data_IF_300790733724
#
_entry.id   IF_300790733724
#
_cell.length_a   1.000
_cell.length_b   1.000
_cell.length_c   1.000
_cell.angle_alpha   90.00
_cell.angle_beta   90.00
_cell.angle_gamma   90.00
#
_symmetry.space_group_name_H-M   'P 1'
#
loop_
_entity.id
_entity.type
_entity.pdbx_description
1 polymer ?
#
# COMPACT_ATOMS: atom_id res chain seq x y z
N UNK A 1 34.85 43.04 -3.25
CA UNK A 1 34.48 41.95 -2.40
C UNK A 1 33.05 41.84 -2.75
N UNK A 2 31.96 42.23 -3.45
CA UNK A 2 30.54 41.74 -3.37
C UNK A 2 30.16 40.83 -4.84
N UNK A 3 30.90 40.37 -5.32
CA UNK A 3 30.55 39.76 -6.45
C UNK A 3 30.74 38.45 -6.39
N UNK A 4 32.19 38.36 -5.56
CA UNK A 4 32.79 36.74 -5.53
C UNK A 4 32.13 35.92 -4.54
N UNK A 5 31.26 36.46 -3.70
CA UNK A 5 29.47 35.59 -2.83
C UNK A 5 28.86 35.35 -3.54
N UNK A 6 28.27 36.31 -4.59
CA UNK A 6 27.34 35.76 -5.51
C UNK A 6 27.43 34.64 -6.39
N UNK A 7 28.88 34.70 -6.48
CA UNK A 7 29.24 33.52 -7.76
C UNK A 7 29.44 32.16 -6.93
N UNK A 8 29.76 32.18 -5.40
CA UNK A 8 30.00 31.34 -4.48
C UNK A 8 28.61 30.61 -4.14
N UNK A 9 27.30 31.44 -3.98
CA UNK A 9 26.11 30.67 -3.53
C UNK A 9 25.18 30.35 -4.76
N UNK A 10 25.80 31.11 -6.02
CA UNK A 10 25.19 30.27 -7.53
C UNK A 10 25.95 28.79 -7.37
N UNK A 11 27.20 28.63 -7.49
CA UNK A 11 27.98 27.61 -7.49
C UNK A 11 27.24 26.58 -6.65
N UNK A 12 27.06 27.03 -4.93
CA UNK A 12 26.64 26.11 -3.97
C UNK A 12 25.47 25.72 -4.56
N UNK A 13 24.51 26.50 -4.78
CA UNK A 13 22.92 26.28 -5.79
C UNK A 13 22.66 24.84 -6.51
N UNK A 14 23.79 24.83 -7.56
CA UNK A 14 23.93 24.49 -8.52
C UNK A 14 24.39 22.81 -8.63
N UNK A 15 25.81 22.89 -7.23
CA UNK A 15 26.22 22.00 -6.78
C UNK A 15 25.03 21.03 -5.75
N UNK A 16 24.40 21.99 -5.29
CA UNK A 16 23.23 21.28 -4.23
C UNK A 16 22.19 20.98 -4.85
N UNK A 17 21.45 21.16 -6.11
CA UNK A 17 20.44 20.58 -7.41
C UNK A 17 21.02 19.01 -7.92
N UNK A 18 22.49 19.38 -8.08
CA UNK A 18 22.98 17.95 -8.83
C UNK A 18 23.41 16.61 -7.74
N UNK A 19 24.16 17.01 -6.80
CA UNK A 19 23.91 16.13 -5.55
C UNK A 19 22.68 15.84 -5.19
N UNK A 20 21.24 16.52 -4.63
CA UNK A 20 19.93 15.88 -4.72
C UNK A 20 19.83 14.79 -5.82
N UNK A 21 19.56 15.45 -7.46
CA UNK A 21 19.45 14.62 -7.97
C UNK A 21 20.16 13.26 -8.65
N UNK A 22 21.16 13.33 -7.91
CA UNK A 22 22.03 11.96 -7.45
C UNK A 22 21.43 11.13 -6.32
N UNK A 23 21.37 11.91 -5.44
CA UNK A 23 20.43 11.06 -4.01
C UNK A 23 19.03 10.37 -4.82
N UNK A 24 18.21 11.20 -5.24
CA UNK A 24 17.38 11.17 -6.05
C UNK A 24 17.36 9.67 -7.01
N UNK A 25 18.27 9.74 -7.88
CA UNK A 25 18.53 8.60 -8.55
C UNK A 25 18.35 6.98 -8.05
N UNK A 26 19.74 7.73 -6.73
CA UNK A 26 20.15 5.87 -6.21
C UNK A 26 19.46 5.62 -5.54
N UNK A 27 18.41 6.88 -4.89
CA UNK A 27 17.04 5.60 -3.88
C UNK A 27 15.87 5.66 -5.03
N UNK A 28 15.62 5.94 -6.06
CA UNK A 28 14.90 5.01 -7.21
C UNK A 28 15.55 3.94 -7.64
N UNK A 29 16.75 3.71 -8.09
CA UNK A 29 17.11 2.45 -8.04
C UNK A 29 17.32 1.23 -7.38
N UNK A 30 17.59 1.71 -5.69
CA UNK A 30 17.89 0.45 -5.05
C UNK A 30 16.41 -0.05 -4.17
N UNK A 31 15.24 0.91 -4.45
CA UNK A 31 13.68 0.48 -4.38
C UNK A 31 13.09 0.09 -5.51
N UNK A 32 13.82 0.00 -6.70
CA UNK A 32 13.50 -0.66 -7.89
C UNK A 32 14.35 -2.12 -7.69
N UNK A 33 15.19 -1.94 -7.23
CA UNK A 33 16.17 -3.63 -7.34
C UNK A 33 15.10 -4.18 -6.01
N UNK A 34 14.62 -3.60 -5.10
CA UNK A 34 14.32 -4.51 -3.63
C UNK A 34 12.87 -4.85 -4.44
N UNK A 35 11.88 -4.30 -5.20
CA UNK A 35 10.83 -4.73 -5.59
C UNK A 35 10.58 -5.76 -6.70
N UNK A 36 11.78 -5.52 -7.73
CA UNK A 36 11.95 -6.29 -8.54
C UNK A 36 11.61 -5.47 -10.04
N UNK A 37 11.51 -4.12 -9.90
CA UNK A 37 11.04 -3.85 -11.21
C UNK A 37 10.18 -2.59 -10.92
N UNK A 38 10.30 -1.92 -12.50
CA UNK A 38 8.79 -0.84 -12.40
C UNK A 38 9.38 0.67 -12.80
N UNK A 39 8.59 1.85 -12.29
CA UNK A 39 8.74 2.98 -12.57
C UNK A 39 8.92 3.30 -11.52
N UNK A 40 10.08 3.57 -11.07
CA UNK A 40 10.03 4.08 -9.61
C UNK A 40 10.92 5.76 -9.76
N UNK A 41 10.19 7.13 -9.44
CA UNK A 41 10.79 8.20 -9.49
C UNK A 41 10.70 8.61 -7.77
N UNK A 42 11.91 9.10 -7.62
CA UNK A 42 11.77 9.83 -5.84
C UNK A 42 12.35 11.16 -6.52
N UNK A 43 11.57 12.44 -5.71
CA UNK A 43 11.46 13.40 -5.88
C UNK A 43 12.10 14.23 -3.85
N UNK A 44 13.19 14.74 -3.67
CA UNK A 44 13.68 15.32 -2.45
C UNK A 44 12.99 17.04 -2.44
N UNK A 45 12.48 17.03 -1.68
CA UNK A 45 12.47 18.67 -1.48
C UNK A 45 13.11 19.16 0.08
N UNK A 46 13.64 19.91 -0.07
CA UNK A 46 14.42 20.38 1.03
C UNK A 46 13.50 21.02 2.07
N UNK A 47 14.16 21.71 3.18
CA UNK A 47 13.24 22.61 4.33
C UNK A 47 14.05 23.85 3.77
N UNK A 48 14.63 24.67 2.89
CA UNK A 48 15.37 25.66 2.75
C UNK A 48 17.08 25.31 2.48
N UNK A 49 17.50 26.09 2.57
CA UNK A 49 19.61 26.01 2.54
C UNK A 49 19.78 25.28 3.34
N UNK A 50 19.54 26.26 4.53
CA UNK A 50 20.32 25.73 6.15
C UNK A 50 19.31 24.33 6.52
N UNK A 51 18.45 24.14 6.20
CA UNK A 51 17.55 22.70 6.29
C UNK A 51 18.31 21.59 5.28
N UNK A 52 18.82 21.70 4.19
CA UNK A 52 19.28 21.04 3.35
C UNK A 52 20.94 20.45 4.54
N UNK A 53 21.75 21.36 4.45
CA UNK A 53 22.47 21.56 5.06
C UNK A 53 22.65 20.83 6.77
N UNK A 54 21.62 20.81 7.61
CA UNK A 54 21.20 20.23 8.92
C UNK A 54 20.82 18.37 8.08
N UNK A 55 20.30 18.84 6.95
CA UNK A 55 19.44 17.00 6.65
C UNK A 55 18.23 17.50 7.25
N UNK A 56 17.78 18.39 6.73
CA UNK A 56 16.28 18.29 7.14
C UNK A 56 15.51 18.79 5.25
N UNK A 57 14.39 17.44 5.49
CA UNK A 57 13.42 18.12 4.20
C UNK A 57 12.24 18.02 4.39
N UNK A 58 11.50 18.77 4.11
CA UNK A 58 10.36 19.05 3.75
C UNK A 58 9.50 17.86 2.94
N UNK A 59 9.85 17.62 2.07
CA UNK A 59 9.17 16.19 1.11
C UNK A 59 10.19 15.49 1.09
N UNK A 60 9.31 13.97 1.14
CA UNK A 60 10.11 12.68 0.13
C UNK A 60 9.23 12.18 -0.11
N UNK A 61 8.97 12.06 -1.92
CA UNK A 61 8.17 11.37 -2.51
C UNK A 61 8.47 10.14 -3.50
N UNK A 62 7.68 9.15 -3.03
CA UNK A 62 8.01 8.00 -3.72
C UNK A 62 6.82 7.95 -4.79
N UNK A 63 7.11 8.40 -6.14
CA UNK A 63 5.82 7.60 -6.99
C UNK A 63 6.88 6.46 -7.99
N UNK A 64 5.73 5.20 -7.85
CA UNK A 64 6.10 4.48 -7.94
C UNK A 64 4.91 3.58 -9.15
N UNK A 65 5.19 2.97 -9.89
CA UNK A 65 4.20 2.10 -11.04
C UNK A 65 4.54 0.21 -11.50
N UNK A 66 3.75 -0.27 -11.80
CA UNK A 66 3.75 -1.05 -12.79
C UNK A 66 4.54 -1.96 -11.93
N UNK A 67 4.34 -2.41 -10.72
CA UNK A 67 5.19 -3.47 -9.82
C UNK A 67 4.64 -4.65 -9.02
N UNK A 68 5.09 -5.58 -8.80
CA UNK A 68 4.43 -6.44 -7.44
C UNK A 68 5.74 -6.25 -6.20
N UNK A 69 4.66 -6.14 -4.89
CA UNK A 69 4.96 -6.03 -3.97
C UNK A 69 4.75 -7.29 -2.86
N UNK A 70 5.88 -7.98 -2.45
CA UNK A 70 6.02 -9.10 -1.49
C UNK A 70 5.97 -8.67 -0.14
N UNK A 71 5.53 -7.60 0.46
CA UNK A 71 5.78 -7.01 1.55
C UNK A 71 5.93 -5.61 1.38
N UNK A 72 6.22 -5.04 3.13
CA UNK A 72 6.50 -3.98 2.78
C UNK A 72 7.89 -3.56 2.68
N UNK A 73 8.48 -2.39 1.62
CA UNK A 73 9.95 -2.26 1.38
C UNK A 73 10.66 -1.85 2.10
N UNK A 74 10.35 -1.20 3.27
CA UNK A 74 10.45 -0.08 4.35
C UNK A 74 10.55 -0.46 5.78
N UNK A 75 11.49 -0.50 6.45
CA UNK A 75 11.22 -1.07 7.88
C UNK A 75 12.22 0.15 8.79
N UNK A 76 12.26 0.36 9.86
CA UNK A 76 12.68 0.97 11.10
C UNK A 76 13.85 0.31 11.35
N UNK A 77 15.01 1.03 11.84
CA UNK A 77 15.97 0.89 12.78
C UNK A 77 16.37 1.40 13.67
N UNK A 78 15.22 1.49 14.88
CA UNK A 78 15.49 2.08 15.98
C UNK A 78 17.04 2.69 16.68
N UNK A 79 17.72 2.13 16.65
CA UNK A 79 19.02 1.89 16.85
C UNK A 79 19.90 2.43 16.77
N UNK A 80 19.92 3.36 15.26
CA UNK A 80 20.46 4.32 14.04
C UNK A 80 20.10 5.69 14.81
N UNK A 81 21.23 6.32 14.51
CA UNK A 81 21.10 8.18 14.38
C UNK A 81 20.30 8.36 14.15
N UNK A 82 19.21 8.99 14.42
CA UNK A 82 18.20 10.73 14.40
C UNK A 82 18.49 11.40 14.05
N UNK A 83 19.45 11.54 12.91
CA UNK A 83 20.01 13.00 12.51
C UNK A 83 19.97 13.55 11.48
N UNK A 84 19.24 13.00 10.41
CA UNK A 84 17.79 13.91 9.39
C UNK A 84 16.68 13.80 9.90
N UNK A 85 15.82 14.82 9.44
CA UNK A 85 14.43 14.60 9.44
C UNK A 85 13.95 15.18 8.00
N UNK A 86 12.85 14.19 7.80
CA UNK A 86 12.19 14.40 6.53
C UNK A 86 9.99 14.64 7.36
N UNK A 87 10.00 16.40 7.20
CA UNK A 87 8.53 16.72 7.72
C UNK A 87 7.21 15.41 7.29
N UNK A 88 7.48 15.42 5.91
CA UNK A 88 6.40 15.08 5.01
C UNK A 88 7.02 13.20 4.67
N UNK A 89 6.98 12.13 4.48
CA UNK A 89 7.79 11.05 3.70
C UNK A 89 5.89 10.93 2.87
N UNK A 90 5.83 11.31 1.57
CA UNK A 90 4.91 10.43 0.60
C UNK A 90 5.02 9.53 -0.11
N UNK A 91 4.07 8.36 -0.25
CA UNK A 91 4.72 7.29 -0.94
C UNK A 91 2.88 7.27 -2.08
N UNK A 92 3.14 7.13 -3.58
CA UNK A 92 2.30 7.09 -4.28
C UNK A 92 2.46 6.10 -5.45
N UNK A 93 1.70 4.58 -5.63
CA UNK A 93 1.57 3.48 -6.13
C UNK A 93 0.40 3.69 -7.11
N UNK A 94 0.89 3.45 -8.34
CA UNK A 94 -0.21 2.90 -9.31
C UNK A 94 0.35 1.96 -9.95
N UNK A 95 -1.34 1.03 -9.58
CA UNK A 95 -1.19 -0.44 -10.63
C UNK A 95 -0.40 -1.32 -9.95
N UNK A 96 0.16 -1.65 -9.07
CA UNK A 96 0.21 -2.37 -8.02
C UNK A 96 0.18 -3.59 -7.74
N UNK A 97 0.48 -4.73 -7.48
CA UNK A 97 -0.02 -6.18 -7.19
C UNK A 97 0.65 -5.93 -5.98
N UNK A 98 -0.29 -6.41 -4.85
CA UNK A 98 -0.06 -6.94 -3.32
C UNK A 98 -0.06 -8.40 -3.47
N UNK A 99 0.77 -8.93 -3.60
CA UNK A 99 0.63 -10.69 -3.63
C UNK A 99 -0.36 -11.05 -4.55
N UNK A 100 -1.06 -10.50 -5.72
CA UNK A 100 -1.38 -10.58 -6.04
C UNK A 100 -3.40 -10.32 -6.31
N UNK A 101 -3.37 -9.27 -5.45
CA UNK A 101 -4.49 -8.55 -5.08
C UNK A 101 -3.97 -7.35 -6.19
N UNK A 102 -4.25 -6.77 -6.97
CA UNK A 102 -4.08 -5.49 -7.73
C UNK A 102 -4.55 -4.64 -7.45
N UNK A 103 -3.93 -3.21 -6.87
CA UNK A 103 -4.74 -1.87 -6.86
C UNK A 103 -3.98 -1.04 -7.24
N UNK A 104 -5.29 -0.10 -7.81
CA UNK A 104 -5.04 0.97 -8.85
C UNK A 104 -4.08 2.02 -8.47
N UNK A 105 -4.49 2.33 -7.08
CA UNK A 105 -4.20 3.69 -6.12
C UNK A 105 -3.76 3.33 -4.96
N UNK A 106 -2.68 3.29 -4.48
CA UNK A 106 -2.19 3.40 -3.06
C UNK A 106 -1.18 4.70 -2.77
N UNK A 107 -2.23 5.52 -1.33
CA UNK A 107 -1.52 7.01 -1.03
C UNK A 107 -0.58 6.54 0.09
N UNK A 108 -0.02 7.12 0.70
CA UNK A 108 0.38 6.77 1.94
C UNK A 108 1.33 8.44 2.65
N UNK A 109 1.33 8.76 3.62
CA UNK A 109 1.63 10.05 3.82
C UNK A 109 2.30 9.96 5.72
N UNK A 110 3.33 9.95 5.74
CA UNK A 110 3.94 9.60 7.03
C UNK A 110 4.67 11.17 7.59
N UNK A 111 4.43 11.19 8.58
CA UNK A 111 5.00 12.74 9.15
C UNK A 111 5.89 12.24 10.01
N UNK A 112 6.88 13.18 9.92
CA UNK A 112 7.83 13.25 11.18
C UNK A 112 8.83 12.24 11.08
N UNK A 113 9.13 11.84 9.92
CA UNK A 113 10.34 10.40 9.86
C UNK A 113 11.61 11.05 9.82
N UNK A 114 12.42 10.20 10.68
CA UNK A 114 13.83 10.67 11.13
C UNK A 114 14.62 9.62 10.71
N UNK A 115 16.05 9.89 10.09
CA UNK A 115 16.98 8.92 9.44
C UNK A 115 18.58 9.07 9.59
N UNK A 116 19.05 8.17 9.35
CA UNK A 116 20.45 8.21 9.65
C UNK A 116 21.43 9.41 8.57
N UNK A 117 21.30 10.49 8.69
CA UNK A 117 22.00 11.73 7.57
C UNK A 117 23.32 10.98 7.62
N UNK A 118 24.34 10.91 8.15
CA UNK A 118 25.56 10.67 7.93
C UNK A 118 25.71 9.28 6.94
N UNK A 119 25.01 7.94 7.62
CA UNK A 119 24.60 6.49 6.35
C UNK A 119 24.53 7.49 5.19
N UNK A 120 23.39 8.32 4.82
CA UNK A 120 22.64 8.74 3.65
C UNK A 120 23.57 9.60 2.94
N UNK A 121 24.73 10.21 3.50
CA UNK A 121 25.45 11.22 2.62
C UNK A 121 26.62 9.82 2.31
N UNK A 122 27.28 9.79 3.37
CA UNK A 122 28.31 8.86 3.07
C UNK A 122 28.44 7.43 2.21
N UNK A 123 27.43 6.79 2.31
CA UNK A 123 27.28 5.52 1.57
C UNK A 123 26.00 5.70 0.64
N UNK A 124 25.51 6.46 0.37
CA UNK A 124 24.09 6.17 -0.09
C UNK A 124 23.33 5.56 -0.04
N UNK A 125 23.27 5.32 1.26
CA UNK A 125 22.11 4.38 1.50
C UNK A 125 21.05 5.13 2.67
N UNK A 126 20.20 4.83 2.48
CA UNK A 126 18.88 5.32 2.92
C UNK A 126 18.11 4.29 4.19
N UNK A 127 18.55 5.21 5.64
CA UNK A 127 18.12 4.07 6.94
C UNK A 127 17.02 4.88 7.77
N UNK A 128 15.59 4.62 7.94
CA UNK A 128 14.89 4.96 8.87
C UNK A 128 14.76 4.58 10.34
N UNK A 129 14.73 5.64 11.20
CA UNK A 129 14.96 5.03 12.51
C UNK A 129 13.90 5.40 13.35
N UNK A 130 12.76 6.49 13.01
CA UNK A 130 11.97 6.79 13.58
C UNK A 130 10.59 7.51 12.53
N UNK A 131 9.47 7.47 13.19
CA UNK A 131 8.82 8.09 12.20
C UNK A 131 7.31 8.16 13.21
N UNK A 132 6.88 9.06 12.55
CA UNK A 132 5.18 9.70 13.55
C UNK A 132 3.89 8.67 12.68
N UNK A 133 3.36 8.13 13.01
CA UNK A 133 1.55 7.84 12.56
C UNK A 133 1.17 8.72 11.52
N UNK A 134 1.19 8.10 10.06
CA UNK A 134 0.90 8.29 8.98
C UNK A 134 -0.97 8.09 8.80
N UNK A 135 -1.50 8.33 7.09
CA UNK A 135 -2.65 8.17 7.02
C UNK A 135 -2.82 7.35 5.81
N UNK A 136 -3.24 6.68 5.26
CA UNK A 136 -3.28 5.49 3.62
C UNK A 136 -4.19 5.52 3.37
N UNK A 137 -4.41 5.40 1.89
CA UNK A 137 -5.74 5.07 1.34
C UNK A 137 -5.33 4.13 -0.09
N UNK A 138 -6.25 3.12 -0.22
CA UNK A 138 -6.00 1.68 -1.19
C UNK A 138 -7.31 2.04 -2.18
N UNK A 139 -6.97 2.00 -3.42
CA UNK A 139 -8.18 1.91 -4.08
C UNK A 139 -8.20 0.39 -4.90
N UNK A 140 -9.03 -0.44 -5.23
CA UNK A 140 -9.07 -1.94 -5.57
C UNK A 140 -10.31 -1.54 -6.39
N UNK A 141 -10.57 -1.69 -7.80
CA UNK A 141 -11.38 -1.97 -8.81
C UNK A 141 -12.18 -3.53 -8.08
N UNK A 142 -13.25 -3.52 -8.87
CA UNK A 142 -14.08 -5.36 -8.96
C UNK A 142 -13.71 -6.13 -9.10
N UNK A 143 -13.01 -5.61 -10.80
CA UNK A 143 -12.43 -6.65 -11.50
C UNK A 143 -11.16 -7.42 -10.66
N UNK A 144 -10.76 -6.57 -10.50
CA UNK A 144 -9.08 -6.82 -9.59
C UNK A 144 -9.36 -8.04 -8.44
N UNK A 145 -10.92 -7.41 -7.56
CA UNK A 145 -11.23 -7.97 -6.45
C UNK A 145 -11.60 -9.13 -6.92
N UNK A 146 -12.42 -9.81 -8.38
CA UNK A 146 -12.65 -10.75 -8.38
C UNK A 146 -11.66 -11.93 -8.96
N UNK A 147 -10.91 -11.20 -9.53
CA UNK A 147 -9.50 -11.84 -9.96
C UNK A 147 -9.00 -12.37 -8.56
N UNK A 148 -8.86 -11.54 -7.70
CA UNK A 148 -7.66 -12.03 -6.23
C UNK A 148 -8.80 -13.38 -5.59
N UNK A 149 -10.20 -12.60 -5.42
CA UNK A 149 -10.90 -14.31 -5.01
C UNK A 149 -10.97 -15.16 -5.59
N UNK A 150 -10.64 -15.48 -6.77
CA UNK A 150 -10.54 -16.49 -7.69
C UNK A 150 -9.51 -16.86 -7.61
N UNK A 151 -7.97 -16.21 -7.47
CA UNK A 151 -6.93 -16.78 -6.63
C UNK A 151 -7.20 -17.71 -5.79
N UNK A 152 -7.20 -16.70 -4.27
CA UNK A 152 -7.43 -17.33 -3.26
C UNK A 152 -8.11 -18.43 -2.93
N UNK A 153 -8.78 -18.51 -3.65
CA UNK A 153 -10.20 -19.77 -3.48
C UNK A 153 -9.80 -20.98 -4.34
N UNK A 154 -9.03 -21.18 -5.19
CA UNK A 154 -8.34 -21.96 -6.20
C UNK A 154 -8.18 -23.40 -5.68
N UNK A 155 -8.70 -24.27 -5.64
CA UNK A 155 -9.35 -24.85 -6.86
C UNK A 155 -10.79 -24.88 -6.69
N UNK A 156 -11.27 -24.52 -5.76
CA UNK A 156 -12.89 -24.79 -5.47
C UNK A 156 -13.59 -23.64 -5.63
N UNK A 157 -13.16 -22.92 -6.14
CA UNK A 157 -14.39 -21.67 -6.90
C UNK A 157 -13.48 -21.35 -8.67
N UNK A 158 -14.24 -21.62 -9.37
CA UNK A 158 -13.92 -21.35 -11.00
C UNK A 158 -13.97 -20.28 -11.05
N UNK A 159 -15.40 -19.46 -11.49
CA UNK A 159 -16.33 -18.32 -11.30
C UNK A 159 -15.92 -17.53 -10.68
N UNK A 160 -15.66 -16.35 -10.43
CA UNK A 160 -15.95 -15.05 -9.67
C UNK A 160 -16.60 -13.53 -10.87
N UNK A 161 -17.21 -13.05 -10.00
CA UNK A 161 -17.52 -12.14 -10.71
C UNK A 161 -17.83 -11.18 -9.54
N UNK A 162 -17.48 -9.84 -9.33
CA UNK A 162 -17.87 -9.06 -7.97
C UNK A 162 -18.44 -7.83 -9.08
N UNK A 163 -19.62 -7.63 -8.27
CA UNK A 163 -19.83 -6.22 -8.55
C UNK A 163 -19.76 -5.06 -7.02
N UNK A 164 -19.56 -3.99 -7.15
CA UNK A 164 -19.43 -3.29 -6.19
C UNK A 164 -20.27 -1.55 -6.02
N UNK A 165 -21.39 -1.64 -5.23
CA UNK A 165 -21.65 -0.61 -5.30
C UNK A 165 -21.77 0.51 -4.06
N UNK A 166 -22.52 1.63 -3.91
CA UNK A 166 -22.43 2.41 -2.54
C UNK A 166 -23.37 1.53 -1.25
N UNK A 167 -24.22 0.68 -1.64
CA UNK A 167 -25.08 0.04 -1.21
C UNK A 167 -25.16 -1.23 -0.63
N UNK A 168 -24.16 -2.01 -1.29
CA UNK A 168 -23.72 -3.31 -1.56
C UNK A 168 -22.90 -4.07 -2.10
N UNK A 169 -21.97 -4.66 -2.13
CA UNK A 169 -20.94 -5.49 -2.33
C UNK A 169 -21.75 -7.26 -2.62
N UNK A 170 -21.21 -7.75 -4.18
CA UNK A 170 -22.03 -8.92 -4.85
C UNK A 170 -21.16 -9.74 -5.06
N UNK A 171 -20.81 -10.78 -4.74
CA UNK A 171 -20.00 -11.83 -5.21
C UNK A 171 -20.54 -13.21 -6.17
N UNK A 172 -20.47 -13.20 -7.12
CA UNK A 172 -21.15 -13.88 -8.11
C UNK A 172 -19.92 -15.58 -8.20
N UNK A 173 -20.36 -16.56 -8.33
CA UNK A 173 -19.64 -17.70 -8.47
C UNK A 173 -19.80 -19.10 -9.18
N UNK A 174 -19.27 -20.02 -9.36
CA UNK A 174 -19.18 -20.86 -9.43
C UNK A 174 -18.55 -21.96 -8.21
N UNK A 175 -18.49 -22.80 -7.43
CA UNK A 175 -17.69 -23.34 -6.70
C UNK A 175 -18.16 -25.40 -6.56
N UNK A 176 -17.13 -25.71 -6.51
CA UNK A 176 -17.35 -27.11 -6.12
C UNK A 176 -17.43 -27.47 -4.86
N UNK A 177 -18.45 -28.01 -4.46
CA UNK A 177 -19.29 -28.81 -3.14
C UNK A 177 -19.70 -29.98 -3.21
N UNK A 178 -18.99 -30.74 -2.14
CA UNK A 178 -19.61 -32.29 -2.02
C UNK A 178 -19.66 -32.95 -3.62
N UNK A 179 -18.13 -32.79 -4.16
CA UNK A 179 -18.35 -33.42 -5.44
C UNK A 179 -19.01 -32.68 -6.65
N UNK A 180 -20.35 -31.92 -6.82
CA UNK A 180 -20.71 -30.89 -7.92
C UNK A 180 -20.45 -29.87 -7.92
N UNK A 181 -20.73 -29.03 -8.62
CA UNK A 181 -20.31 -27.92 -9.38
C UNK A 181 -21.59 -27.23 -8.83
N UNK A 182 -21.78 -26.12 -7.82
CA UNK A 182 -22.45 -25.31 -7.51
C UNK A 182 -22.70 -23.64 -7.97
N UNK A 183 -23.67 -22.60 -8.51
CA UNK A 183 -23.69 -21.97 -8.24
C UNK A 183 -23.75 -20.96 -7.45
N UNK A 184 -23.30 -19.57 -6.67
CA UNK A 184 -23.36 -18.86 -5.54
C UNK A 184 -23.38 -17.97 -5.78
N UNK A 185 -24.10 -17.00 -4.87
CA UNK A 185 -24.23 -15.35 -4.65
C UNK A 185 -24.20 -15.01 -2.94
N UNK A 186 -23.07 -14.51 -3.42
CA UNK A 186 -22.81 -13.88 -1.74
C UNK A 186 -23.29 -12.07 -1.85
N UNK A 187 -24.44 -11.63 -1.09
CA UNK A 187 -24.54 -10.36 -0.84
C UNK A 187 -24.11 -9.51 0.07
N UNK A 188 -23.89 -7.88 0.59
CA UNK A 188 -23.25 -8.24 1.74
C UNK A 188 -22.15 -6.65 1.38
N UNK A 189 -22.06 -6.05 2.81
CA UNK A 189 -21.08 -4.37 2.64
C UNK A 189 -19.66 -5.03 3.09
N UNK A 190 -18.45 -4.53 2.59
CA UNK A 190 -17.44 -4.38 2.98
C UNK A 190 -17.10 -3.64 4.10
N UNK A 191 -16.71 -4.40 5.04
CA UNK A 191 -16.07 -4.07 6.34
C UNK A 191 -14.74 -3.91 6.74
N UNK A 192 -14.07 -2.88 7.16
CA UNK A 192 -12.96 -3.54 8.26
C UNK A 192 -13.54 -4.11 9.23
N UNK A 193 -12.48 -4.69 9.81
CA UNK A 193 -12.41 -5.88 11.27
C UNK A 193 -10.88 -5.63 12.17
N UNK A 194 -11.20 -5.25 13.24
CA UNK A 194 -9.17 -5.17 13.66
C UNK A 194 -8.61 -4.85 12.77
N UNK A 195 -8.72 -3.52 12.03
CA UNK A 195 -7.76 -3.13 11.26
C UNK A 195 -6.78 -3.58 10.18
N UNK A 196 -6.87 -4.90 9.96
CA UNK A 196 -6.38 -6.25 9.05
C UNK A 196 -7.28 -6.94 8.42
N UNK A 197 -8.85 -7.33 8.60
CA UNK A 197 -9.64 -7.53 7.63
C UNK A 197 -10.40 -6.99 7.19
N UNK A 198 -10.78 -7.46 6.24
CA UNK A 198 -11.77 -7.19 5.06
C UNK A 198 -13.18 -8.39 5.09
N UNK A 199 -13.99 -8.21 5.39
CA UNK A 199 -15.21 -8.73 5.90
C UNK A 199 -16.40 -8.13 4.84
N UNK A 200 -16.87 -9.29 4.18
CA UNK A 200 -18.32 -9.55 3.99
C UNK A 200 -19.00 -9.33 4.87
N UNK A 201 -19.83 -8.34 5.08
CA UNK A 201 -20.48 -8.02 6.96
C UNK A 201 -21.95 -8.20 6.28
N UNK A 202 -23.20 -8.87 7.16
CA UNK A 202 -24.02 -9.46 6.82
C UNK A 202 -24.49 -10.04 5.89
N UNK A 203 -23.58 -11.07 5.38
CA UNK A 203 -23.43 -11.82 3.87
C UNK A 203 -24.75 -12.46 3.78
N UNK A 204 -25.63 -12.20 3.06
CA UNK A 204 -26.54 -13.43 2.22
C UNK A 204 -26.34 -14.25 0.91
N UNK A 205 -26.06 -15.83 1.66
CA UNK A 205 -25.48 -16.26 0.80
C UNK A 205 -26.73 -17.23 0.18
N UNK A 206 -26.86 -17.12 -1.59
CA UNK A 206 -27.63 -17.88 -2.19
C UNK A 206 -27.42 -18.60 -2.79
N UNK A 207 -27.66 -19.90 -3.28
CA UNK A 207 -27.08 -21.01 -3.90
C UNK A 207 -27.89 -21.54 -5.04
N UNK A 208 -28.15 -21.72 -6.29
CA UNK A 208 -28.96 -21.78 -7.70
C UNK A 208 -29.23 -23.65 -7.10
N UNK A 209 -30.39 -23.72 -7.05
CA UNK A 209 -30.89 -25.17 -7.04
C UNK A 209 -31.04 -25.75 -5.89
N UNK A 210 -30.55 -25.36 -4.97
CA UNK A 210 -30.38 -26.23 -3.77
C UNK A 210 -30.73 -25.17 -2.22
N UNK A 211 -32.01 -25.62 -1.40
CA UNK A 211 -32.20 -25.22 -0.26
C UNK A 211 -31.26 -25.83 0.75
N UNK A 212 -29.92 -25.18 1.03
CA UNK A 212 -28.96 -25.40 2.25
C UNK A 212 -29.31 -25.48 3.47
N UNK A 213 -29.05 -26.47 4.25
CA UNK A 213 -29.15 -26.36 5.43
C UNK A 213 -28.44 -24.80 5.92
N UNK A 214 -29.22 -24.45 7.67
CA UNK A 214 -28.78 -22.96 7.47
C UNK A 214 -26.94 -23.69 8.12
N UNK A 215 -26.67 -24.88 8.50
CA UNK A 215 -25.55 -25.17 8.62
C UNK A 215 -23.94 -24.85 7.50
N UNK A 216 -25.23 -25.23 6.21
CA UNK A 216 -23.64 -25.46 5.91
C UNK A 216 -23.77 -23.89 5.32
N UNK A 217 -24.76 -22.87 5.29
CA UNK A 217 -24.79 -21.76 4.63
C UNK A 217 -24.07 -20.48 5.95
N UNK A 218 -23.66 -21.51 7.13
CA UNK A 218 -23.08 -21.03 8.36
C UNK A 218 -21.41 -20.78 7.74
N UNK A 219 -20.82 -22.42 7.46
CA UNK A 219 -19.56 -22.73 6.90
C UNK A 219 -19.47 -22.23 5.36
N UNK A 220 -20.21 -21.81 5.01
CA UNK A 220 -19.76 -21.07 3.57
C UNK A 220 -19.69 -19.35 4.11
N UNK A 221 -20.63 -18.77 4.67
CA UNK A 221 -19.73 -17.37 5.44
C UNK A 221 -18.59 -17.56 5.95
N UNK A 222 -17.96 -18.35 6.74
CA UNK A 222 -16.91 -18.63 7.34
C UNK A 222 -15.63 -18.64 6.81
N UNK A 223 -16.50 -19.15 5.29
CA UNK A 223 -14.97 -19.53 4.09
C UNK A 223 -15.01 -18.21 3.63
N UNK A 224 -15.99 -17.53 3.04
CA UNK A 224 -15.94 -15.97 2.68
C UNK A 224 -14.79 -15.33 3.21
N UNK A 225 -15.25 -15.08 5.22
CA UNK A 225 -15.05 -14.27 5.75
C UNK A 225 -13.22 -14.66 6.42
N UNK A 226 -12.42 -14.05 6.60
CA UNK A 226 -12.13 -12.63 5.69
C UNK A 226 -11.85 -12.88 4.26
N UNK A 227 -12.89 -11.98 3.58
CA UNK A 227 -12.82 -11.20 2.61
C UNK A 227 -10.61 -11.81 1.87
N UNK A 228 -10.31 -10.39 2.64
CA UNK A 228 -8.85 -10.33 2.37
C UNK A 228 -8.54 -10.21 4.46
N UNK A 229 -7.32 -10.74 4.46
CA UNK A 229 -6.67 -10.52 5.26
C UNK A 229 -4.77 -9.72 5.01
N UNK A 230 -4.63 -8.63 5.83
CA UNK A 230 -3.80 -7.76 5.24
C UNK A 230 -2.76 -8.27 5.15
N UNK A 231 -2.31 -9.38 6.66
CA UNK A 231 -1.05 -9.75 7.03
C UNK A 231 -0.76 -10.73 5.94
N UNK A 232 -1.78 -11.95 6.25
CA UNK A 232 -1.47 -13.40 5.35
C UNK A 232 -1.41 -13.38 4.19
N UNK A 233 -2.41 -12.61 3.61
CA UNK A 233 -3.01 -12.71 2.23
C UNK A 233 -2.29 -11.52 1.12
N UNK A 234 -1.68 -9.80 2.50
CA UNK A 234 -1.21 -9.27 1.45
C UNK A 234 0.29 -8.92 2.08
N UNK A 235 0.64 -9.19 3.19
CA UNK A 235 1.66 -9.04 3.90
C UNK A 235 2.47 -7.40 4.11
N UNK A 236 0.99 -6.71 4.31
CA UNK A 236 1.38 -5.69 4.73
C UNK A 236 0.42 -4.60 6.14
N UNK A 237 0.13 -6.04 6.87
CA UNK A 237 -0.48 -5.30 8.03
C UNK A 237 0.22 -4.85 9.35
N UNK A 238 1.59 -4.67 9.41
CA UNK A 238 2.43 -4.10 10.24
C UNK A 238 2.56 -2.56 9.73
N UNK A 239 2.04 -2.48 8.32
CA UNK A 239 2.35 -1.31 7.90
C UNK A 239 0.62 -0.29 7.17
N UNK A 240 -0.05 -0.76 7.69
CA UNK A 240 -1.58 -0.36 7.68
C UNK A 240 -2.69 -1.03 8.50
N UNK A 241 -3.15 0.29 9.20
CA UNK A 241 -4.53 0.06 10.07
C UNK A 241 -5.48 0.43 8.91
N UNK A 242 -6.87 -0.38 8.83
CA UNK A 242 -7.73 0.20 7.53
C UNK A 242 -8.69 0.60 8.90
N UNK A 243 -9.64 1.68 8.81
CA UNK A 243 -10.28 2.26 9.94
C UNK A 243 -11.86 2.49 9.27
N UNK A 244 -11.59 2.61 7.71
CA UNK A 244 -13.03 2.62 7.09
C UNK A 244 -12.77 2.17 5.50
N UNK A 245 -13.95 1.35 5.32
CA UNK A 245 -14.10 1.01 3.51
C UNK A 245 -15.31 1.32 3.03
N UNK A 246 -14.96 2.19 1.84
CA UNK A 246 -16.37 3.16 0.90
C UNK A 246 -16.52 2.15 0.11
N UNK A 247 -17.38 1.67 -0.48
CA UNK A 247 -17.57 1.20 -1.45
C UNK A 247 -18.23 2.18 -2.34
N UNK A 248 -18.02 2.43 -3.94
CA UNK A 248 -18.19 2.97 -4.54
C UNK A 248 -18.69 2.47 -6.15
N UNK A 249 -19.33 3.15 -6.98
CA UNK A 249 -19.80 2.29 -8.66
C UNK A 249 -18.31 2.00 -8.80
N UNK A 250 -18.17 0.37 -8.70
CA UNK A 250 -17.78 -0.35 -9.44
C UNK A 250 -15.88 -0.70 -9.20
N UNK A 251 -15.87 0.08 -7.56
CA UNK A 251 -14.40 0.18 -7.00
C UNK A 251 -14.63 0.15 -5.37
N UNK A 252 -13.97 -0.08 -4.34
CA UNK A 252 -13.76 0.19 -3.12
C UNK A 252 -12.14 0.78 -2.66
N UNK A 253 -12.46 1.78 -1.92
CA UNK A 253 -11.53 2.29 -1.01
C UNK A 253 -11.26 2.24 0.12
N UNK A 254 -9.92 1.96 1.00
CA UNK A 254 -10.14 1.51 2.16
C UNK A 254 -9.25 2.68 2.50
N UNK A 255 -9.51 3.15 3.75
CA UNK A 255 -8.78 4.19 4.69
C UNK A 255 -8.34 3.82 5.89
N UNK A 256 -7.52 4.42 6.32
CA UNK A 256 -6.48 4.12 7.70
C UNK A 256 -5.68 4.89 8.05
N UNK A 257 -4.47 4.14 8.73
CA UNK A 257 -3.78 4.86 9.33
C UNK A 257 -2.60 3.94 8.81
N UNK A 258 -1.33 4.92 8.20
CA UNK A 258 -0.07 4.52 7.99
C UNK A 258 1.16 4.49 8.71
N UNK A 259 1.68 2.94 8.87
CA UNK A 259 3.18 2.64 9.56
C UNK A 259 4.27 2.45 9.11
N UNK A 260 5.64 2.62 9.14
CA UNK A 260 6.74 1.95 8.75
C UNK A 260 7.01 0.81 10.31
N UNK A 261 7.33 -0.20 9.75
CA UNK A 261 7.34 -1.42 10.33
C UNK A 261 8.58 -1.55 11.24
N UNK A 262 9.12 -2.04 12.11
CA UNK A 262 9.89 -1.98 13.07
C UNK A 262 11.30 -3.41 12.52
#
# INVERSE_FOLDING_TARGET
MRREWLAAIAILLTLGRGAIREVEKTAAREIRQRVGGGDIRVSIEPDGVDGLMQGRLKRLIVDASHFTLDGLPFTLEPHRPRTGWIKRFIIRLHDVSLRGLRAEWVYAEIPDVRYDRKLALRKRIFRLSDTGVGRAEIVVQQDDLAVYIRRKYAPYVREVQVTISPTETRVRGSALFLGSEVRFEAIGQLTPREGRFLDLADARIEIEGAELPSTAVEIMRQWLNPLIDADRDLGISDGLYVEEVVSESGQMRARGRAYIPR
#
